data_IF_484244401228
#
_entry.id   IF_484244401228
#
_cell.length_a   1.000
_cell.length_b   1.000
_cell.length_c   1.000
_cell.angle_alpha   90.00
_cell.angle_beta   90.00
_cell.angle_gamma   90.00
#
_symmetry.space_group_name_H-M   'P 1'
#
loop_
_entity.id
_entity.type
_entity.pdbx_description
1 polymer ?
#
# COMPACT_ATOMS: atom_id res chain seq x y z
N UNK A 1 -22.12 7.96 12.42
CA UNK A 1 -21.24 7.66 12.40
C UNK A 1 -20.11 8.49 12.48
N UNK A 2 -18.90 7.85 13.01
CA UNK A 2 -18.14 8.59 13.51
C UNK A 2 -16.93 9.33 12.23
N UNK A 3 -17.31 10.74 12.77
CA UNK A 3 -16.45 11.71 11.46
C UNK A 3 -15.58 10.81 11.02
N UNK A 4 -14.06 10.38 12.10
CA UNK A 4 -13.30 10.31 11.14
C UNK A 4 -13.52 8.90 10.58
N UNK A 5 -13.48 8.14 10.45
CA UNK A 5 -14.46 7.13 9.71
C UNK A 5 -14.90 7.57 8.14
N UNK A 6 -15.83 8.54 8.06
CA UNK A 6 -16.40 9.08 7.00
C UNK A 6 -15.38 9.67 6.28
N UNK A 7 -14.53 10.35 6.93
CA UNK A 7 -13.56 11.36 6.16
C UNK A 7 -12.66 10.56 5.46
N UNK A 8 -12.02 8.94 6.21
CA UNK A 8 -11.35 7.73 5.68
C UNK A 8 -12.07 7.54 4.29
N UNK A 9 -13.31 7.02 4.51
CA UNK A 9 -13.89 6.72 3.67
C UNK A 9 -13.81 7.39 2.30
N UNK A 10 -14.82 8.92 2.35
CA UNK A 10 -14.71 10.12 1.19
C UNK A 10 -13.20 9.66 0.81
N UNK A 11 -11.83 9.81 1.68
CA UNK A 11 -10.43 10.44 0.95
C UNK A 11 -10.52 9.21 0.33
N UNK A 12 -10.52 7.91 0.99
CA UNK A 12 -9.85 6.58 -0.47
C UNK A 12 -10.65 6.75 -1.62
N UNK A 13 -12.08 7.12 -1.72
CA UNK A 13 -13.01 6.86 -2.54
C UNK A 13 -12.31 8.57 -4.14
N UNK A 14 -11.57 9.37 -3.17
CA UNK A 14 -11.40 10.59 -3.89
C UNK A 14 -10.41 9.88 -4.36
N UNK A 15 -9.24 9.40 -3.51
CA UNK A 15 -8.19 8.91 -4.40
C UNK A 15 -8.29 7.91 -5.51
N UNK A 16 -9.13 6.49 -5.37
CA UNK A 16 -9.64 6.01 -6.22
C UNK A 16 -10.54 6.38 -7.68
N UNK A 17 -11.12 7.62 -7.67
CA UNK A 17 -11.43 8.79 -8.59
C UNK A 17 -10.23 9.10 -9.31
N UNK A 18 -9.39 9.16 -8.59
CA UNK A 18 -8.40 10.28 -9.15
C UNK A 18 -7.27 9.05 -10.01
N UNK A 19 -7.03 8.11 -9.51
CA UNK A 19 -6.11 7.51 -10.14
C UNK A 19 -7.18 6.25 -11.69
N UNK A 20 -8.16 6.62 -11.75
CA UNK A 20 -9.04 5.86 -12.45
C UNK A 20 -8.39 6.38 -14.26
N UNK A 21 -8.43 7.41 -14.35
CA UNK A 21 -7.92 7.69 -15.54
C UNK A 21 -6.48 6.94 -16.00
N UNK A 22 -5.37 6.96 -15.12
CA UNK A 22 -4.26 6.44 -15.23
C UNK A 22 -4.65 4.28 -15.83
N UNK A 23 -5.44 4.00 -14.62
CA UNK A 23 -5.77 2.82 -14.89
C UNK A 23 -6.65 2.10 -16.06
N UNK A 24 -7.67 2.80 -16.45
CA UNK A 24 -8.07 2.83 -18.02
C UNK A 24 -6.95 3.01 -18.91
N UNK A 25 -6.20 4.03 -19.18
CA UNK A 25 -4.84 4.19 -20.27
C UNK A 25 -3.83 3.12 -19.79
N UNK A 26 -3.57 2.77 -18.50
CA UNK A 26 -2.60 1.28 -18.42
C UNK A 26 -3.15 0.09 -19.26
N UNK A 27 -4.44 0.40 -18.68
CA UNK A 27 -5.29 -1.16 -19.02
C UNK A 27 -5.02 -1.67 -17.46
N UNK A 28 -4.82 -1.17 -16.39
CA UNK A 28 -4.22 -2.15 -15.31
C UNK A 28 -5.60 -1.94 -14.35
N UNK A 29 -5.85 -3.19 -13.10
CA UNK A 29 -6.78 -2.35 -12.07
C UNK A 29 -6.26 -1.65 -10.86
N UNK A 30 -7.11 -0.73 -10.41
CA UNK A 30 -6.69 -0.01 -8.91
C UNK A 30 -5.38 -0.71 -8.26
N UNK A 31 -6.20 -2.00 -7.79
CA UNK A 31 -4.66 -2.59 -7.11
C UNK A 31 -3.51 -2.95 -7.50
N UNK A 32 -3.74 -3.20 -9.22
CA UNK A 32 -2.18 -3.81 -9.87
C UNK A 32 -1.63 -2.22 -10.03
N UNK A 33 -2.18 -0.87 -9.87
CA UNK A 33 -1.73 0.17 -9.53
C UNK A 33 -0.70 0.20 -8.18
N UNK A 34 -1.47 0.06 -7.38
CA UNK A 34 -1.83 0.69 -5.79
C UNK A 34 0.28 -0.32 -5.60
N UNK A 35 0.17 -1.74 -6.51
CA UNK A 35 1.58 -2.56 -6.17
C UNK A 35 2.09 -1.57 -6.89
N UNK A 36 2.26 -1.37 -7.88
CA UNK A 36 3.68 -0.77 -8.41
C UNK A 36 3.61 0.63 -7.92
N UNK A 37 2.81 1.27 -7.67
CA UNK A 37 3.38 2.44 -6.55
C UNK A 37 3.66 2.26 -5.68
N UNK A 38 3.52 1.36 -4.68
CA UNK A 38 3.79 0.60 -3.56
C UNK A 38 5.69 0.26 -3.74
N UNK A 39 5.78 -0.77 -4.57
CA UNK A 39 7.26 -0.97 -5.05
C UNK A 39 7.95 -0.09 -5.58
N UNK A 40 7.47 1.02 -6.32
CA UNK A 40 8.32 2.10 -6.64
C UNK A 40 8.75 3.57 -5.70
N UNK A 41 7.87 3.14 -4.88
CA UNK A 41 7.69 4.24 -3.08
C UNK A 41 8.59 4.13 -2.09
N UNK A 42 8.93 2.63 -2.22
CA UNK A 42 9.23 1.38 -0.49
C UNK A 42 10.56 0.91 -1.59
N UNK A 43 11.62 0.96 -2.07
CA UNK A 43 12.27 0.15 -2.65
C UNK A 43 13.21 -1.14 -1.44
N UNK A 44 12.87 -0.97 -0.32
CA UNK A 44 13.15 -1.69 0.92
C UNK A 44 12.25 -2.47 1.15
N UNK A 45 10.83 -3.04 0.05
CA UNK A 45 9.81 -4.17 0.37
C UNK A 45 9.82 -4.11 -1.19
N UNK A 46 10.23 -5.03 -1.53
CA UNK A 46 10.60 -6.11 -2.63
C UNK A 46 9.51 -7.29 -2.59
N UNK A 47 9.04 -7.97 -1.98
CA UNK A 47 8.31 -9.08 -2.08
C UNK A 47 6.87 -9.24 -2.09
N UNK A 48 6.21 -9.73 -2.36
CA UNK A 48 4.66 -10.14 -1.97
C UNK A 48 4.35 -10.06 -1.00
N UNK A 49 5.44 -10.91 0.42
CA UNK A 49 4.87 -10.80 1.23
C UNK A 49 4.82 -9.79 2.24
N UNK A 50 5.73 -8.39 1.82
CA UNK A 50 5.88 -6.91 2.37
C UNK A 50 5.01 -6.40 1.25
N UNK A 51 4.30 -6.05 0.57
CA UNK A 51 2.85 -5.70 0.02
C UNK A 51 1.63 -6.59 0.85
N UNK A 52 1.56 -7.46 1.00
CA UNK A 52 0.70 -7.83 1.95
C UNK A 52 0.70 -7.76 3.23
N UNK A 53 1.90 -7.85 3.88
CA UNK A 53 2.26 -6.99 5.23
C UNK A 53 2.04 -5.26 5.72
N UNK A 54 2.47 -4.80 4.63
CA UNK A 54 2.51 -3.51 4.75
C UNK A 54 1.25 -2.55 4.64
N UNK A 55 0.89 -3.26 3.42
CA UNK A 55 -0.55 -2.57 2.61
C UNK A 55 -1.79 -3.13 3.41
N UNK A 56 -1.92 -3.86 3.99
CA UNK A 56 -2.96 -5.16 4.37
C UNK A 56 -3.64 -5.77 3.48
N UNK A 57 -3.17 -5.68 2.06
CA UNK A 57 -3.86 -6.35 0.97
C UNK A 57 -3.73 -7.87 1.36
N UNK A 58 -5.08 -8.55 1.01
CA UNK A 58 -5.15 -10.18 1.62
C UNK A 58 -4.62 -10.75 0.07
N UNK A 59 -3.72 -12.00 0.21
CA UNK A 59 -2.29 -12.78 -0.56
C UNK A 59 -2.94 -13.24 -0.96
N UNK A 60 -4.11 -13.27 -1.49
CA UNK A 60 -4.95 -13.97 -2.41
C UNK A 60 -4.87 -12.89 -3.80
N UNK A 61 -5.41 -11.94 -3.37
CA UNK A 61 -4.91 -10.39 -4.25
C UNK A 61 -4.01 -9.94 -4.40
N UNK A 62 -3.05 -9.83 -3.89
CA UNK A 62 -1.83 -9.61 -4.52
C UNK A 62 -0.89 -10.65 -5.28
N UNK A 63 -1.45 -11.95 -5.22
CA UNK A 63 -0.57 -12.89 -5.68
C UNK A 63 -1.44 -13.10 -7.52
N UNK A 64 -3.12 -12.78 -6.97
CA UNK A 64 -3.37 -12.64 -8.80
C UNK A 64 -2.71 -11.52 -9.39
N UNK A 65 -2.83 -10.26 -9.04
CA UNK A 65 -2.28 -9.32 -9.59
C UNK A 65 -0.73 -9.07 -10.09
N UNK A 66 -0.17 -9.64 -8.94
CA UNK A 66 1.19 -9.68 -9.35
C UNK A 66 1.64 -10.69 -10.59
N UNK A 67 0.91 -11.66 -10.37
CA UNK A 67 0.67 -12.79 -11.59
C UNK A 67 0.61 -12.07 -12.61
N UNK A 68 -0.50 -11.33 -12.76
CA UNK A 68 -1.12 -9.83 -13.95
C UNK A 68 -0.11 -9.49 -14.09
N UNK A 69 0.11 -8.34 -13.42
CA UNK A 69 1.97 -7.51 -13.89
C UNK A 69 3.26 -8.19 -14.93
N UNK A 70 3.19 -9.50 -13.92
CA UNK A 70 4.61 -9.96 -14.67
C UNK A 70 4.05 -10.47 -15.52
N UNK A 71 2.97 -11.21 -15.78
CA UNK A 71 2.59 -11.74 -17.45
C UNK A 71 2.20 -10.70 -18.57
N UNK A 72 1.78 -9.46 -17.91
CA UNK A 72 1.79 -8.04 -19.22
C UNK A 72 3.22 -6.96 -19.03
N UNK A 73 4.26 -7.99 -17.99
CA UNK A 73 5.72 -7.32 -18.64
C UNK A 73 5.89 -5.97 -17.45
N UNK A 74 4.80 -5.53 -16.51
CA UNK A 74 5.13 -4.62 -15.74
C UNK A 74 6.34 -4.92 -14.54
N UNK A 75 6.24 -6.30 -13.82
CA UNK A 75 7.32 -6.79 -13.20
C UNK A 75 7.61 -8.27 -13.80
N UNK A 76 9.02 -8.29 -13.14
CA UNK A 76 10.26 -9.01 -13.19
C UNK A 76 10.48 -9.76 -12.00
N UNK A 77 10.47 -11.41 -12.27
CA UNK A 77 10.53 -12.33 -10.78
C UNK A 77 12.02 -12.39 -10.47
N UNK A 78 12.46 -11.95 -10.08
CA UNK A 78 14.46 -12.53 -9.44
C UNK A 78 13.89 -13.65 -8.22
N UNK A 79 15.08 -14.15 -8.12
CA UNK A 79 15.53 -15.32 -7.04
C UNK A 79 16.43 -14.78 -6.19
N UNK A 80 15.99 -15.18 -5.22
CA UNK A 80 17.01 -14.52 -3.88
C UNK A 80 17.80 -15.41 -3.85
N UNK A 81 19.19 -15.22 -3.72
CA UNK A 81 19.82 -16.32 -3.45
C UNK A 81 19.98 -16.49 -1.67
N UNK A 82 20.08 -17.38 -1.44
CA UNK A 82 19.96 -17.88 0.06
C UNK A 82 18.64 -18.51 -0.04
N UNK A 83 17.82 -18.06 -0.51
CA UNK A 83 16.26 -17.86 0.25
C UNK A 83 15.13 -18.39 -0.96
N UNK A 84 15.17 -19.90 -1.62
CA UNK A 84 14.07 -20.53 -2.36
C UNK A 84 12.66 -20.20 -2.14
N UNK A 85 12.57 -19.44 -1.08
CA UNK A 85 10.55 -19.30 -0.77
C UNK A 85 10.29 -18.12 -1.49
N UNK A 86 11.04 -16.91 -1.31
CA UNK A 86 11.18 -15.90 -1.79
C UNK A 86 11.48 -15.15 -2.72
N UNK A 87 10.74 -14.01 -3.46
CA UNK A 87 11.09 -14.10 -4.71
C UNK A 87 10.87 -12.10 -4.95
N UNK A 88 12.35 -11.61 -5.36
CA UNK A 88 12.13 -10.44 -5.34
C UNK A 88 11.35 -10.05 -6.73
N UNK A 89 10.43 -8.47 -6.75
CA UNK A 89 9.71 -8.20 -7.80
C UNK A 89 10.45 -6.72 -7.93
N UNK A 90 10.80 -7.00 -9.67
CA UNK A 90 11.41 -6.04 -9.57
C UNK A 90 10.42 -5.21 -11.27
N UNK A 91 10.33 -4.14 -10.75
CA UNK A 91 9.71 -3.15 -11.77
C UNK A 91 10.56 -2.97 -13.01
N UNK A 92 9.48 -3.13 -13.98
CA UNK A 92 10.69 -2.64 -15.58
C UNK A 92 10.08 -1.56 -16.42
N UNK A 93 10.87 -1.42 -17.28
CA UNK A 93 10.85 0.32 -17.82
C UNK A 93 8.86 0.31 -18.30
N UNK A 94 8.54 -0.86 -18.83
CA UNK A 94 7.34 -0.72 -18.97
C UNK A 94 6.37 -0.19 -17.87
N UNK A 95 6.60 -0.48 -16.30
CA UNK A 95 6.28 0.74 -15.38
C UNK A 95 6.17 1.58 -15.52
N UNK A 96 7.33 2.18 -15.71
CA UNK A 96 7.57 4.04 -15.49
C UNK A 96 6.75 4.66 -15.84
N UNK A 97 6.07 4.82 -17.30
CA UNK A 97 4.87 5.98 -17.41
C UNK A 97 3.44 5.72 -16.52
N UNK A 98 3.14 4.16 -15.89
CA UNK A 98 1.94 3.98 -15.62
C UNK A 98 2.53 4.78 -13.41
N UNK A 99 3.97 4.90 -13.03
CA UNK A 99 4.30 5.15 -11.89
C UNK A 99 4.50 6.61 -12.14
N UNK A 100 5.05 6.92 -13.43
CA UNK A 100 5.04 8.68 -13.23
C UNK A 100 3.48 9.23 -12.79
N UNK A 101 2.58 8.91 -13.62
CA UNK A 101 1.36 9.10 -13.69
C UNK A 101 0.39 8.56 -12.41
N UNK A 102 1.20 7.68 -11.68
CA UNK A 102 0.43 7.41 -10.28
C UNK A 102 1.02 8.36 -9.33
N UNK A 103 2.37 8.65 -9.38
CA UNK A 103 3.22 9.85 -8.75
C UNK A 103 2.45 11.80 -9.13
N UNK A 104 1.94 11.97 -10.27
CA UNK A 104 1.29 13.28 -10.60
C UNK A 104 -0.25 12.79 -9.87
N UNK A 105 -1.07 11.73 -9.51
CA UNK A 105 -2.08 11.93 -8.94
C UNK A 105 -1.98 11.58 -7.33
N UNK A 106 -0.93 11.23 -6.90
CA UNK A 106 -0.35 10.78 -5.43
C UNK A 106 -0.10 12.40 -5.44
N UNK A 107 0.54 13.53 -5.92
CA UNK A 107 0.56 14.64 -5.63
C UNK A 107 -0.53 15.86 -5.85
N UNK A 108 -1.05 15.36 -6.63
CA UNK A 108 -2.91 16.21 -7.00
C UNK A 108 -3.33 16.03 -5.42
N UNK A 109 -3.35 14.23 -5.14
CA UNK A 109 -4.65 14.25 -4.29
C UNK A 109 -3.77 15.00 -3.14
N UNK A 110 -2.31 15.27 -2.60
CA UNK A 110 -1.98 15.66 -1.20
C UNK A 110 -2.17 17.26 -1.33
N UNK A 111 -2.64 17.79 -2.54
CA UNK A 111 -2.67 19.19 -2.62
C UNK A 111 -4.50 19.64 -2.49
N UNK A 112 -5.11 18.69 -3.06
CA UNK A 112 -6.50 19.08 -2.63
C UNK A 112 -7.08 18.84 -1.07
N UNK A 113 -6.21 17.91 -0.59
CA UNK A 113 -6.08 17.15 1.08
C UNK A 113 -5.73 18.30 2.10
N UNK A 114 -4.71 19.43 1.00
CA UNK A 114 -4.04 20.04 2.37
C UNK A 114 -4.20 21.66 1.67
N UNK A 115 -5.41 21.76 0.92
CA UNK A 115 -5.61 23.11 0.38
C UNK A 115 -5.68 24.09 1.53
N UNK A 116 -5.69 25.26 1.67
CA UNK A 116 -6.26 26.70 2.47
C UNK A 116 -5.39 25.68 4.27
N UNK A 117 -4.87 24.78 3.86
CA UNK A 117 -4.02 24.75 5.41
C UNK A 117 -2.68 25.43 5.75
N UNK A 118 -2.68 25.94 6.80
CA UNK A 118 -1.52 26.89 7.29
C UNK A 118 -0.17 25.43 7.18
N UNK A 119 0.88 25.73 6.93
CA UNK A 119 2.05 24.94 7.17
C UNK A 119 2.35 24.49 8.74
N UNK A 120 2.01 25.43 9.24
CA UNK A 120 2.00 25.03 11.15
C UNK A 120 1.08 23.78 11.22
N UNK A 121 -0.29 24.24 10.92
CA UNK A 121 -1.02 22.85 10.82
C UNK A 121 -0.71 21.65 10.37
N UNK A 122 0.05 21.51 9.21
CA UNK A 122 0.47 20.52 8.21
C UNK A 122 1.53 19.48 9.08
N UNK A 123 2.45 20.62 9.92
CA UNK A 123 3.15 19.77 10.67
C UNK A 123 2.85 19.43 12.15
N UNK A 124 1.79 19.86 12.96
CA UNK A 124 1.17 19.42 13.81
C UNK A 124 0.59 18.73 13.40
N UNK A 125 -0.32 18.56 12.15
CA UNK A 125 -1.31 17.10 11.85
C UNK A 125 -0.50 15.64 11.72
N UNK A 126 0.98 16.34 11.32
CA UNK A 126 2.08 15.30 10.26
C UNK A 126 2.27 14.25 11.90
N UNK A 127 2.37 15.01 13.24
CA UNK A 127 3.16 14.62 14.60
C UNK A 127 1.83 13.70 15.16
N UNK A 128 0.40 14.09 15.02
CA UNK A 128 -0.17 13.37 15.39
C UNK A 128 -0.59 12.02 14.29
N UNK A 129 -0.55 12.29 13.10
CA UNK A 129 -0.91 11.02 12.38
C UNK A 129 0.67 9.81 12.67
N UNK A 130 1.99 10.51 12.77
CA UNK A 130 2.89 9.52 13.35
C UNK A 130 2.54 8.79 14.98
N UNK A 131 1.98 9.72 15.96
CA UNK A 131 1.35 9.53 17.13
C UNK A 131 0.68 8.43 16.63
N UNK A 132 -0.70 8.34 15.88
CA UNK A 132 -1.68 7.20 15.40
C UNK A 132 -0.81 6.20 15.21
N UNK A 133 -0.30 6.30 14.07
CA UNK A 133 0.68 4.56 13.59
C UNK A 133 1.25 4.49 14.20
N UNK A 134 2.03 4.64 15.30
CA UNK A 134 2.45 4.28 16.76
C UNK A 134 1.63 3.58 17.72
N UNK A 135 0.66 4.40 18.10
CA UNK A 135 -0.45 3.66 19.00
C UNK A 135 -1.27 2.46 18.55
N UNK A 136 -1.30 2.61 17.16
CA UNK A 136 -1.85 1.25 15.70
C UNK A 136 -1.59 0.20 15.86
N UNK A 137 0.36 0.81 15.81
CA UNK A 137 0.96 -0.77 16.15
C UNK A 137 1.36 -1.26 16.96
N UNK A 138 1.16 -0.48 18.27
CA UNK A 138 1.14 -1.19 19.59
C UNK A 138 0.25 -2.21 19.71
N UNK A 139 -1.27 -1.52 19.58
CA UNK A 139 -2.53 -2.33 19.37
C UNK A 139 -2.57 -3.75 18.99
N UNK A 140 -1.86 -3.44 17.48
CA UNK A 140 -1.56 -5.00 16.54
C UNK A 140 -1.26 -5.59 17.29
N UNK A 141 0.60 -5.55 18.36
CA UNK A 141 1.28 -6.57 18.63
C UNK A 141 0.72 -6.90 20.48
N UNK A 142 -0.15 -6.19 20.79
CA UNK A 142 -0.79 -6.70 22.13
C UNK A 142 -1.93 -7.56 21.54
N UNK A 143 -3.12 -7.64 20.31
CA UNK A 143 -3.61 -8.10 19.74
C UNK A 143 -3.33 -9.43 19.57
N UNK A 144 -1.94 -9.49 18.73
CA UNK A 144 -1.09 -10.49 17.79
C UNK A 144 -0.94 -11.51 19.63
N UNK A 145 -0.11 -11.00 20.39
CA UNK A 145 0.52 -11.77 21.95
C UNK A 145 -1.05 -12.82 22.30
N UNK A 146 -2.11 -11.62 22.51
CA UNK A 146 -3.20 -12.79 23.63
C UNK A 146 -4.03 -13.55 22.38
N UNK A 147 -3.74 -13.28 21.03
CA UNK A 147 -3.99 -14.68 19.95
C UNK A 147 -3.05 -15.75 20.10
N UNK A 148 -2.23 -15.81 20.92
CA UNK A 148 -1.22 -16.50 20.65
C UNK A 148 -0.89 -17.37 22.10
N UNK A 149 -1.67 -16.57 23.48
CA UNK A 149 -1.44 -16.92 24.27
C UNK A 149 -3.01 -18.17 24.46
N UNK A 150 -4.03 -17.84 23.82
CA UNK A 150 -5.43 -18.44 23.95
C UNK A 150 -5.32 -20.12 23.13
N UNK A 151 -4.15 -19.48 22.11
CA UNK A 151 -4.02 -20.92 21.09
C UNK A 151 -2.92 -22.33 21.79
N UNK A 152 -2.36 -21.65 22.69
CA UNK A 152 -1.23 -22.63 23.89
C UNK A 152 -2.20 -23.04 24.99
N UNK A 153 -3.31 -22.59 25.35
CA UNK A 153 -3.73 -22.93 26.47
C UNK A 153 -5.16 -24.15 25.97
N UNK A 154 -5.50 -24.00 24.48
CA UNK A 154 -6.39 -25.39 23.94
C UNK A 154 -5.78 -26.35 23.78
N UNK A 155 -4.63 -26.44 23.97
CA UNK A 155 -3.35 -27.72 23.34
C UNK A 155 -3.09 -28.35 24.26
N UNK A 156 -3.43 -27.81 25.85
CA UNK A 156 -3.37 -28.67 26.95
C UNK A 156 -4.81 -29.33 27.25
#
# INVERSE_FOLDING_TARGET
MNQLLFMIHNSLELYENLCQPVCRECGIAQTALDILMFLANNPEYYTARDICRVRGIKANLVSFHVEKLVQEGYLEREAIPGDRRQVRLLLTEKAEPAIAQGRAVQQSYREILTDHIAPSDLKAFQRCMDTIRQNIERAKKISAKAKSTEKGDKKR
#
